data_IF_203928817847
#
_entry.id   IF_203928817847
#
_cell.length_a   1.000
_cell.length_b   1.000
_cell.length_c   1.000
_cell.angle_alpha   90.00
_cell.angle_beta   90.00
_cell.angle_gamma   90.00
#
_symmetry.space_group_name_H-M   'P 1'
#
loop_
_entity.id
_entity.type
_entity.pdbx_description
1 polymer ?
#
# COMPACT_ATOMS: atom_id res chain seq x y z
N UNK A 1 6.95 -9.64 4.55
CA UNK A 1 7.87 -10.49 3.97
C UNK A 1 7.37 -11.70 3.52
N UNK A 2 8.12 -12.86 3.18
CA UNK A 2 6.82 -14.11 2.78
C UNK A 2 6.63 -14.52 4.28
N UNK A 3 4.51 -14.91 3.81
CA UNK A 3 4.77 -15.51 5.59
C UNK A 3 5.86 -16.84 6.08
N UNK A 4 5.70 -17.70 4.98
CA UNK A 4 5.96 -18.62 4.87
C UNK A 4 7.64 -18.78 5.45
N UNK A 5 8.33 -18.26 4.66
CA UNK A 5 9.85 -18.46 4.40
C UNK A 5 10.71 -17.33 4.82
N UNK A 6 10.03 -15.67 5.17
CA UNK A 6 10.62 -14.60 5.11
C UNK A 6 11.76 -13.88 4.74
N UNK A 7 11.52 -14.34 3.11
CA UNK A 7 11.55 -14.07 2.12
C UNK A 7 11.18 -12.60 1.39
N UNK A 8 12.23 -11.56 0.99
CA UNK A 8 11.62 -10.57 0.89
C UNK A 8 11.08 -10.19 -0.53
N UNK A 9 10.76 -11.46 -1.13
CA UNK A 9 10.25 -11.85 -2.16
C UNK A 9 8.46 -11.33 -2.88
N UNK A 10 8.09 -11.47 -1.84
CA UNK A 10 6.23 -10.74 -1.05
C UNK A 10 5.85 -9.80 -2.42
N UNK A 11 6.82 -8.68 -2.93
CA UNK A 11 6.33 -7.90 -3.84
C UNK A 11 7.14 -8.29 -5.14
N UNK A 12 6.58 -7.90 -6.39
CA UNK A 12 7.33 -7.83 -7.18
C UNK A 12 7.36 -6.38 -8.67
N UNK A 13 6.51 -5.36 -7.55
CA UNK A 13 6.96 -3.88 -8.09
C UNK A 13 6.18 -2.77 -6.92
N UNK A 14 6.45 -1.76 -6.85
CA UNK A 14 5.89 -0.64 -5.52
C UNK A 14 4.98 -1.42 -5.03
N UNK A 15 3.50 -1.93 -5.47
CA UNK A 15 2.46 -1.54 -5.12
C UNK A 15 1.75 -3.42 -5.38
N UNK A 16 2.37 -4.23 -6.06
CA UNK A 16 2.28 -5.28 -6.58
C UNK A 16 2.69 -6.54 -6.51
N UNK A 17 2.19 -7.29 -5.63
CA UNK A 17 2.54 -8.30 -4.84
C UNK A 17 3.27 -9.30 -6.12
N UNK A 18 4.00 -10.48 -5.97
CA UNK A 18 4.69 -11.52 -6.49
C UNK A 18 3.71 -12.78 -6.93
N UNK A 19 3.37 -13.09 -7.94
CA UNK A 19 2.52 -14.14 -8.20
C UNK A 19 2.68 -15.02 -7.04
N UNK A 20 3.94 -15.86 -6.38
CA UNK A 20 4.82 -16.56 -5.79
C UNK A 20 6.16 -16.10 -5.63
N UNK A 21 5.91 -16.88 -4.26
CA UNK A 21 7.54 -17.00 -3.59
C UNK A 21 8.46 -17.02 -4.45
N UNK A 22 9.82 -17.19 -4.72
CA UNK A 22 10.57 -17.42 -5.79
C UNK A 22 11.67 -18.70 -4.46
N UNK A 23 11.01 -18.34 -3.50
CA UNK A 23 12.09 -19.24 -2.44
C UNK A 23 11.66 -20.42 -2.19
N UNK A 24 10.16 -20.10 -1.36
CA UNK A 24 9.50 -21.65 -0.61
C UNK A 24 7.76 -21.64 -1.65
N UNK A 25 7.45 -21.28 -2.91
CA UNK A 25 6.80 -21.30 -4.32
C UNK A 25 5.70 -21.01 -3.61
N UNK A 26 5.47 -20.72 -3.01
CA UNK A 26 3.98 -19.93 -2.00
C UNK A 26 3.04 -19.23 -2.72
N UNK A 27 1.91 -19.18 -3.02
CA UNK A 27 0.98 -18.88 -4.60
C UNK A 27 0.52 -17.31 -3.83
N UNK A 28 1.35 -16.24 -3.82
CA UNK A 28 0.99 -15.05 -3.17
C UNK A 28 -0.33 -14.72 -3.42
N UNK A 29 -0.46 -14.57 -4.86
CA UNK A 29 -1.81 -14.54 -5.86
C UNK A 29 -3.17 -14.79 -5.15
N UNK A 30 -3.18 -16.48 -4.74
CA UNK A 30 -4.31 -16.59 -4.09
C UNK A 30 -5.20 -16.06 -2.99
N UNK A 31 -3.54 -15.39 -2.36
CA UNK A 31 -4.36 -14.88 -0.73
C UNK A 31 -4.59 -13.07 -0.82
N UNK A 32 -4.61 -12.78 -2.48
CA UNK A 32 -4.56 -11.22 -2.36
C UNK A 32 -6.33 -11.62 -2.70
N UNK A 33 -6.96 -12.10 -3.23
CA UNK A 33 -8.18 -12.06 -3.27
C UNK A 33 -9.23 -11.98 -2.01
N UNK A 34 -9.27 -10.77 -2.30
CA UNK A 34 -10.34 -10.34 -0.95
C UNK A 34 -9.59 -8.51 -1.02
N UNK A 35 -8.89 -8.28 -1.37
CA UNK A 35 -8.69 -6.80 -1.08
C UNK A 35 -10.03 -5.48 -2.02
N UNK A 36 -11.25 -5.76 -1.67
CA UNK A 36 -12.39 -5.01 -2.07
C UNK A 36 -12.38 -3.55 -1.23
N UNK A 37 -11.48 -3.54 -0.07
CA UNK A 37 -11.40 -2.03 0.76
C UNK A 37 -9.94 -1.49 0.36
N UNK A 38 -9.45 -1.80 -0.52
CA UNK A 38 -8.27 -1.27 -1.42
C UNK A 38 -8.58 0.21 -1.73
N UNK A 39 -9.70 0.10 -1.94
CA UNK A 39 -10.46 1.71 -2.86
C UNK A 39 -11.21 2.34 -1.54
N UNK A 40 -11.78 1.52 -0.42
CA UNK A 40 -11.81 2.46 0.67
C UNK A 40 -10.91 3.29 0.91
N UNK A 41 -9.50 2.70 1.20
CA UNK A 41 -8.60 2.98 1.86
C UNK A 41 -8.16 4.39 1.26
N UNK A 42 -7.59 4.18 -0.40
CA UNK A 42 -7.53 5.15 -1.01
C UNK A 42 -7.94 6.41 -1.36
N UNK A 43 -9.67 6.04 -1.28
CA UNK A 43 -10.21 6.89 -0.82
C UNK A 43 -10.07 7.85 0.47
N UNK A 44 -9.93 7.11 1.21
CA UNK A 44 -9.98 8.28 2.76
C UNK A 44 -8.54 8.45 2.73
N UNK A 45 -7.48 8.42 2.07
CA UNK A 45 -6.01 8.59 2.19
C UNK A 45 -6.20 9.57 1.01
N UNK A 46 -6.64 9.78 0.08
CA UNK A 46 -6.63 10.66 -1.08
C UNK A 46 -7.37 12.16 -0.41
N UNK A 47 -8.70 11.71 0.72
CA UNK A 47 -9.22 12.76 1.29
C UNK A 47 -8.30 13.57 2.18
N UNK A 48 -7.73 13.37 2.82
CA UNK A 48 -7.15 12.96 4.38
C UNK A 48 -6.05 13.95 3.70
N UNK A 49 -5.30 13.57 2.63
CA UNK A 49 -3.83 14.54 1.46
C UNK A 49 -4.69 15.43 1.13
N UNK A 50 -5.90 15.57 0.53
CA UNK A 50 -6.54 17.05 0.25
C UNK A 50 -6.82 18.07 1.02
N UNK A 51 -7.18 17.54 2.16
CA UNK A 51 -7.23 18.50 3.57
C UNK A 51 -6.06 18.66 4.13
N UNK A 52 -4.99 18.11 3.78
CA UNK A 52 -3.60 18.44 4.57
C UNK A 52 -3.37 19.53 3.51
N UNK A 53 -3.31 19.06 2.06
CA UNK A 53 -2.77 20.41 1.32
C UNK A 53 -3.02 21.34 1.33
N UNK A 54 -4.71 21.76 1.59
CA UNK A 54 -6.07 22.65 1.70
C UNK A 54 -4.99 23.76 2.54
N UNK A 55 -4.83 22.85 4.27
CA UNK A 55 -4.32 23.43 5.60
C UNK A 55 -2.82 24.59 4.63
N UNK A 56 -2.21 23.76 4.61
CA UNK A 56 -0.85 23.75 3.90
C UNK A 56 -0.83 25.54 3.18
N UNK A 57 -1.80 25.15 1.97
CA UNK A 57 -1.84 26.52 1.26
C UNK A 57 -2.48 27.76 1.88
N UNK A 58 -3.38 26.98 3.06
CA UNK A 58 -4.29 28.16 3.55
C UNK A 58 -3.47 28.73 4.71
N UNK A 59 -2.59 28.05 5.35
CA UNK A 59 -1.41 28.62 6.21
C UNK A 59 -0.03 29.56 5.90
N UNK A 60 0.53 28.78 4.90
CA UNK A 60 1.83 28.98 4.36
C UNK A 60 1.86 29.79 3.45
N UNK A 61 0.74 29.95 1.99
CA UNK A 61 0.63 30.60 0.96
C UNK A 61 1.82 30.05 -0.14
N UNK A 62 2.31 28.92 -0.22
CA UNK A 62 3.19 28.82 -1.16
C UNK A 62 2.78 28.88 -2.03
N UNK A 63 4.07 29.41 -2.93
CA UNK A 63 3.87 29.39 -4.45
C UNK A 63 3.66 27.87 -5.28
N UNK A 64 2.64 28.09 -5.96
CA UNK A 64 1.91 26.74 -6.68
C UNK A 64 3.27 25.32 -7.21
N UNK A 65 4.52 26.04 -7.50
CA UNK A 65 5.03 24.91 -8.03
C UNK A 65 5.49 24.56 -6.62
N UNK A 66 5.92 24.79 -6.08
CA UNK A 66 6.81 24.38 -4.52
C UNK A 66 5.50 23.14 -3.72
N UNK A 67 3.72 23.74 -4.11
CA UNK A 67 3.23 22.63 -3.77
C UNK A 67 2.74 21.86 -4.52
N UNK A 68 3.12 21.80 -5.67
CA UNK A 68 2.98 20.61 -6.68
C UNK A 68 4.12 19.82 -6.47
N UNK A 69 5.09 20.29 -6.36
CA UNK A 69 6.78 19.42 -6.30
C UNK A 69 6.81 18.88 -5.09
N UNK A 70 5.81 19.20 -3.62
CA UNK A 70 6.18 18.88 -2.39
C UNK A 70 5.06 17.54 -2.50
N UNK A 71 3.73 18.01 -2.37
CA UNK A 71 2.82 16.94 -2.48
C UNK A 71 2.29 16.29 -4.09
N UNK A 72 3.18 16.35 -5.14
CA UNK A 72 3.14 15.08 -5.87
C UNK A 72 3.98 13.48 -5.30
N UNK A 73 5.27 14.60 -5.25
CA UNK A 73 6.14 12.86 -4.22
C UNK A 73 5.71 12.14 -2.77
N UNK A 74 5.16 13.25 -2.21
CA UNK A 74 4.50 12.65 -0.73
C UNK A 74 3.17 12.17 -1.22
N UNK A 75 2.37 12.19 -2.49
CA UNK A 75 1.25 11.84 -2.32
C UNK A 75 1.53 10.13 -2.98
N UNK A 76 2.38 9.85 -3.95
CA UNK A 76 3.26 9.20 -4.67
C UNK A 76 3.46 8.07 -3.21
N UNK A 77 4.66 8.30 -2.59
CA UNK A 77 5.17 7.46 -1.56
C UNK A 77 3.77 7.07 -0.42
N UNK A 78 3.27 8.25 -0.01
CA UNK A 78 2.32 7.30 0.81
C UNK A 78 1.33 7.07 0.21
N UNK A 79 0.84 6.84 -0.80
CA UNK A 79 -0.22 5.53 -1.55
C UNK A 79 0.37 4.58 -1.40
N UNK A 80 2.07 4.32 -2.43
CA UNK A 80 2.58 3.24 -2.32
C UNK A 80 2.82 2.11 -1.11
N UNK A 81 2.92 3.37 -0.14
CA UNK A 81 3.30 2.64 1.37
C UNK A 81 1.95 2.13 2.26
N UNK A 82 1.01 2.56 1.92
CA UNK A 82 -0.52 2.81 2.37
C UNK A 82 -0.74 0.84 1.83
N UNK A 83 -0.75 1.14 0.37
CA UNK A 83 -0.63 0.00 -0.67
C UNK A 83 -0.12 -1.10 -0.18
N UNK A 84 1.43 -0.88 0.56
CA UNK A 84 2.00 -2.04 0.59
C UNK A 84 1.77 -2.95 1.97
N UNK A 85 1.44 -1.71 3.11
CA UNK A 85 0.73 -1.85 4.27
C UNK A 85 -0.24 -2.65 4.15
N UNK A 86 -1.28 -2.00 3.64
CA UNK A 86 -2.68 -3.34 3.61
C UNK A 86 -2.56 -4.64 2.88
N UNK A 87 -1.67 -4.50 1.77
CA UNK A 87 -1.85 -5.62 1.13
C UNK A 87 -0.96 -6.90 1.73
N UNK A 88 0.24 -6.17 2.42
CA UNK A 88 0.84 -7.29 3.49
C UNK A 88 0.05 -7.98 4.62
N UNK A 89 -0.83 -6.73 5.27
CA UNK A 89 -1.63 -7.21 6.62
C UNK A 89 -2.67 -8.64 5.62
N UNK A 90 -3.85 -7.67 5.33
CA UNK A 90 -4.13 -9.24 4.18
C UNK A 90 -3.34 -10.46 3.84
N UNK A 91 -2.95 -10.41 3.35
CA UNK A 91 -2.00 -11.77 2.64
C UNK A 91 -1.30 -12.36 4.21
N UNK A 92 -1.01 -11.79 5.27
CA UNK A 92 -0.94 -12.78 6.21
C UNK A 92 -2.28 -13.28 7.49
N UNK A 93 -2.84 -12.09 6.78
CA UNK A 93 -4.12 -12.96 7.66
C UNK A 93 -4.42 -14.08 7.07
N UNK A 94 -5.09 -13.94 5.50
CA UNK A 94 -5.26 -15.02 4.87
C UNK A 94 -4.41 -16.42 5.07
N UNK A 95 -3.02 -16.20 5.36
CA UNK A 95 -2.24 -17.04 5.67
C UNK A 95 -2.79 -17.82 6.56
N UNK A 96 -2.67 -17.24 7.64
CA UNK A 96 -2.92 -17.77 9.33
C UNK A 96 -4.23 -18.32 9.06
N UNK A 97 -5.55 -17.44 8.32
CA UNK A 97 -6.72 -18.47 8.32
C UNK A 97 -7.04 -20.11 7.42
N UNK A 98 -6.08 -19.42 6.20
CA UNK A 98 -5.95 -20.81 5.61
C UNK A 98 -5.32 -22.33 6.09
N UNK A 99 -4.03 -21.84 6.97
CA UNK A 99 -3.54 -23.05 7.92
C UNK A 99 -4.01 -23.62 9.20
N UNK A 100 -5.20 -22.99 9.39
CA UNK A 100 -6.12 -23.41 10.84
C UNK A 100 -7.16 -24.86 9.94
N UNK A 101 -6.96 -25.75 10.30
CA UNK A 101 -7.75 -26.92 9.87
C UNK A 101 -8.77 -27.12 9.97
#
# INVERSE_FOLDING_TARGET
MCPRCGARTLFAAPARLAGQCSDCGLDVCKLERGGRFVGVITMLLALALILAALGVDALLRPPLWLSLLFWGPVTVGIVIGSLRFYKTMWVYHQYEEHQQP
#
